data_IF_003789025278
#
_entry.id   IF_003789025278
#
_cell.length_a   1.000
_cell.length_b   1.000
_cell.length_c   1.000
_cell.angle_alpha   90.00
_cell.angle_beta   90.00
_cell.angle_gamma   90.00
#
_symmetry.space_group_name_H-M   'P 1'
#
loop_
_entity.id
_entity.type
_entity.pdbx_description
1 polymer ?
#
# COMPACT_ATOMS: atom_id res chain seq x y z
N UNK A 1 34.68 6.03 -0.69
CA UNK A 1 35.05 5.22 -1.47
C UNK A 1 33.58 4.99 -2.09
N UNK A 2 33.38 4.65 -3.38
CA UNK A 2 32.15 4.62 -4.25
C UNK A 2 31.56 2.82 -4.02
N UNK A 3 30.36 2.65 -3.37
CA UNK A 3 30.12 1.38 -3.17
C UNK A 3 28.77 0.89 -4.14
N UNK A 4 28.83 0.29 -4.56
CA UNK A 4 27.94 -0.58 -5.26
C UNK A 4 26.83 -1.04 -4.45
N UNK A 5 25.11 -0.30 -4.07
CA UNK A 5 24.09 -0.90 -3.69
C UNK A 5 22.93 -1.22 -4.31
N UNK A 6 22.22 -2.33 -3.63
CA UNK A 6 21.24 -3.15 -4.60
C UNK A 6 20.27 -2.81 -3.33
N UNK A 7 18.91 -2.79 -3.63
CA UNK A 7 18.35 -2.38 -2.89
C UNK A 7 16.80 -3.76 -3.46
N UNK A 8 16.23 -4.21 -1.93
CA UNK A 8 15.24 -5.39 -2.41
C UNK A 8 14.18 -4.46 -1.25
N UNK A 9 12.87 -4.35 -2.13
CA UNK A 9 11.68 -3.41 -1.16
C UNK A 9 10.06 -4.16 -0.88
N UNK A 10 10.20 -4.24 0.04
CA UNK A 10 8.98 -5.52 0.41
C UNK A 10 8.23 -4.82 1.31
N UNK A 11 6.65 -5.48 1.07
CA UNK A 11 5.57 -4.82 1.73
C UNK A 11 4.87 -3.61 0.95
N UNK A 12 4.05 -2.81 1.94
CA UNK A 12 3.79 -1.72 1.38
C UNK A 12 3.86 -0.58 0.50
N UNK A 13 2.91 0.51 -0.40
CA UNK A 13 3.62 1.74 -1.09
C UNK A 13 4.61 2.72 0.19
N UNK A 14 3.88 2.62 1.37
CA UNK A 14 5.36 3.69 2.24
C UNK A 14 6.34 2.98 2.46
N UNK A 15 6.50 1.82 2.39
CA UNK A 15 7.85 1.33 2.55
C UNK A 15 8.36 1.24 1.64
N UNK A 16 8.01 1.22 0.22
CA UNK A 16 8.15 1.53 -1.29
C UNK A 16 8.99 2.97 -1.04
N UNK A 17 8.54 4.09 -0.93
CA UNK A 17 8.41 5.16 -0.60
C UNK A 17 9.74 5.62 0.13
N UNK A 18 10.34 5.03 1.47
CA UNK A 18 10.88 5.24 2.15
C UNK A 18 12.43 4.51 1.38
N UNK A 19 12.43 3.17 0.63
CA UNK A 19 13.15 2.77 -0.07
C UNK A 19 13.89 3.74 -0.99
N UNK A 20 12.97 4.47 -2.34
CA UNK A 20 13.31 5.45 -2.92
C UNK A 20 13.99 6.56 -2.21
N UNK A 21 13.10 6.50 -0.97
CA UNK A 21 14.01 8.30 -0.22
C UNK A 21 16.14 7.38 0.28
N UNK A 22 15.45 6.41 0.63
CA UNK A 22 17.31 5.78 1.05
C UNK A 22 18.13 5.53 -0.26
N UNK A 23 17.66 4.91 -1.59
CA UNK A 23 18.28 5.10 -2.54
C UNK A 23 18.91 6.85 -2.95
N UNK A 24 17.55 7.35 -2.87
CA UNK A 24 18.74 9.04 -3.45
C UNK A 24 19.69 9.39 -2.59
N UNK A 25 19.80 9.08 -0.89
CA UNK A 25 20.25 9.39 0.03
C UNK A 25 21.61 8.70 -0.28
N UNK A 26 21.64 7.28 -0.91
CA UNK A 26 23.27 6.82 -1.21
C UNK A 26 23.46 7.47 -2.16
N UNK A 27 22.80 7.55 -2.97
CA UNK A 27 23.14 8.05 -4.60
C UNK A 27 24.03 9.60 -4.23
N UNK A 28 23.10 10.13 -3.24
CA UNK A 28 23.81 11.57 -2.77
C UNK A 28 25.06 11.76 -2.14
N UNK A 29 25.54 10.86 -1.39
CA UNK A 29 26.27 9.98 -0.59
C UNK A 29 27.80 8.99 -1.56
N UNK A 30 27.41 9.53 -3.36
CA UNK A 30 28.29 8.87 -3.77
C UNK A 30 28.35 7.34 -4.39
N UNK A 31 26.99 6.84 -3.86
CA UNK A 31 27.08 5.11 -3.87
C UNK A 31 26.45 5.29 -5.66
N UNK A 32 26.63 4.09 -5.66
CA UNK A 32 26.18 3.68 -7.34
C UNK A 32 24.69 2.52 -7.20
N UNK A 33 23.81 2.98 -7.30
CA UNK A 33 22.51 2.10 -7.11
C UNK A 33 22.49 1.59 -8.53
N UNK A 34 22.40 -0.11 -8.09
CA UNK A 34 22.03 -1.16 -9.01
C UNK A 34 20.67 -1.95 -8.80
N UNK A 35 19.98 -2.35 -9.77
CA UNK A 35 18.89 -2.64 -10.22
C UNK A 35 18.66 -4.57 -9.40
N UNK A 36 19.95 -5.37 -9.79
CA UNK A 36 20.30 -6.89 -9.53
C UNK A 36 20.94 -6.56 -8.39
N UNK A 37 20.84 -7.67 -7.42
CA UNK A 37 22.11 -7.65 -5.97
C UNK A 37 23.41 -8.14 -6.22
N UNK A 38 23.38 -8.57 -7.54
CA UNK A 38 24.57 -9.69 -8.00
C UNK A 38 25.52 -8.90 -8.12
N UNK A 39 27.03 -9.27 -7.38
CA UNK A 39 28.16 -7.87 -7.63
C UNK A 39 27.66 -6.84 -6.94
N UNK A 40 26.95 -6.67 -5.83
CA UNK A 40 26.67 -5.63 -5.37
C UNK A 40 27.85 -5.65 -4.23
N UNK A 41 28.15 -4.40 -3.67
CA UNK A 41 29.08 -4.22 -2.10
C UNK A 41 28.12 -4.40 -1.31
N UNK A 42 27.02 -3.81 -1.13
CA UNK A 42 25.87 -4.17 -0.35
C UNK A 42 24.64 -3.95 -0.66
N UNK A 43 23.68 -5.22 -0.71
CA UNK A 43 21.76 -5.21 -0.42
C UNK A 43 21.03 -4.62 1.14
N UNK A 44 20.56 -3.56 0.52
CA UNK A 44 19.29 -3.33 1.26
C UNK A 44 18.21 -3.71 1.27
N UNK A 45 17.86 -4.74 2.60
CA UNK A 45 16.40 -5.49 2.25
C UNK A 45 15.33 -4.39 2.85
N UNK A 46 14.27 -3.51 2.53
CA UNK A 46 13.61 -3.04 3.08
C UNK A 46 12.11 -4.09 3.45
N UNK A 47 12.26 -4.43 4.79
CA UNK A 47 11.25 -5.28 5.14
C UNK A 47 9.90 -5.03 5.88
N UNK A 48 9.01 -5.88 5.70
CA UNK A 48 7.39 -5.58 6.57
C UNK A 48 7.94 -6.18 7.41
N UNK A 49 7.36 -5.71 8.92
CA UNK A 49 6.53 -6.34 9.99
C UNK A 49 5.55 -6.17 10.71
N UNK A 50 4.65 -6.18 9.61
CA UNK A 50 2.86 -5.46 9.89
C UNK A 50 2.34 -7.05 10.57
N UNK A 51 2.28 -8.30 9.49
CA UNK A 51 2.35 -9.29 9.42
C UNK A 51 3.16 -10.48 9.70
N UNK A 52 2.55 -11.47 10.28
CA UNK A 52 3.50 -13.06 10.44
C UNK A 52 4.04 -13.60 9.27
N UNK A 53 2.87 -13.84 8.39
CA UNK A 53 3.46 -14.09 6.97
C UNK A 53 4.51 -12.83 5.94
N UNK A 54 4.42 -11.67 6.00
CA UNK A 54 5.03 -10.49 5.58
C UNK A 54 6.49 -10.81 6.19
N UNK A 55 6.66 -11.42 7.58
CA UNK A 55 7.98 -11.65 8.36
C UNK A 55 8.63 -12.72 8.12
N UNK A 56 7.54 -14.02 7.37
CA UNK A 56 8.22 -14.72 7.45
C UNK A 56 8.95 -14.58 5.40
N UNK A 57 7.80 -13.30 4.65
CA UNK A 57 8.89 -13.23 3.18
C UNK A 57 9.81 -12.56 3.67
N UNK A 58 9.94 -11.42 4.17
CA UNK A 58 11.16 -10.87 4.36
C UNK A 58 12.23 -11.66 4.90
N UNK A 59 12.24 -12.57 5.95
CA UNK A 59 13.45 -13.94 6.63
C UNK A 59 13.92 -14.70 4.62
N UNK A 60 12.81 -15.04 4.54
CA UNK A 60 13.36 -15.78 2.89
C UNK A 60 14.26 -15.09 1.75
N UNK A 61 13.95 -13.50 1.98
CA UNK A 61 14.97 -12.70 1.09
C UNK A 61 16.27 -12.65 1.79
N UNK A 62 15.77 -12.39 2.91
CA UNK A 62 17.08 -12.16 3.40
C UNK A 62 18.07 -13.50 3.39
N UNK A 63 17.32 -14.71 3.23
CA UNK A 63 18.32 -15.79 3.67
C UNK A 63 18.68 -15.75 1.98
N UNK A 64 17.86 -15.74 0.80
CA UNK A 64 18.37 -15.51 -0.30
C UNK A 64 19.50 -14.94 -0.86
N UNK A 65 19.74 -13.52 -0.10
CA UNK A 65 20.79 -12.81 -0.13
C UNK A 65 21.78 -13.31 0.75
N UNK A 66 21.50 -14.43 1.84
CA UNK A 66 22.99 -14.49 2.72
C UNK A 66 23.35 -16.15 1.62
N UNK A 67 22.74 -16.45 0.75
CA UNK A 67 23.24 -17.51 -0.03
C UNK A 67 24.21 -16.79 -1.30
N UNK A 68 23.80 -15.43 -1.51
CA UNK A 68 24.41 -14.62 -2.48
C UNK A 68 26.08 -14.43 -1.82
N UNK A 69 25.81 -13.83 -0.81
CA UNK A 69 26.89 -13.32 -0.11
C UNK A 69 27.90 -14.87 0.75
N UNK A 70 27.35 -15.83 0.48
CA UNK A 70 28.50 -17.28 0.77
C UNK A 70 28.92 -17.40 -0.59
N UNK A 71 28.37 -17.22 -1.54
CA UNK A 71 29.07 -17.22 -2.97
C UNK A 71 29.96 -16.28 -3.47
N UNK A 72 29.50 -15.14 -2.64
CA UNK A 72 31.03 -14.11 -2.98
C UNK A 72 30.45 -13.04 -4.24
N UNK A 73 29.16 -13.46 -4.59
CA UNK A 73 28.41 -11.59 -5.33
C UNK A 73 27.63 -11.09 -4.35
N UNK A 74 27.44 -10.85 -3.13
CA UNK A 74 27.58 -9.76 -2.23
C UNK A 74 27.94 -10.02 -0.90
N UNK A 75 28.79 -8.45 -0.47
CA UNK A 75 30.05 -8.17 0.15
C UNK A 75 28.81 -8.43 2.01
N UNK A 76 27.66 -7.89 1.89
CA UNK A 76 27.14 -7.33 3.17
C UNK A 76 25.82 -7.25 2.99
N UNK A 77 25.23 -7.61 3.88
CA UNK A 77 23.22 -7.43 3.87
C UNK A 77 23.24 -6.15 5.16
N UNK A 78 21.95 -5.11 4.67
CA UNK A 78 21.31 -4.42 5.84
C UNK A 78 20.08 -4.71 5.80
N UNK A 79 19.31 -4.78 6.74
CA UNK A 79 18.20 -4.88 6.83
C UNK A 79 17.44 -3.80 7.30
N UNK A 80 16.53 -2.95 7.16
CA UNK A 80 15.82 -1.94 6.69
C UNK A 80 14.45 -2.23 7.38
N UNK A 81 13.68 -1.02 7.72
CA UNK A 81 12.22 -1.10 7.94
C UNK A 81 11.10 -1.26 8.98
N UNK A 82 10.37 -2.13 8.79
CA UNK A 82 9.29 -2.25 10.00
C UNK A 82 9.76 -3.68 10.78
N UNK A 83 9.96 -4.36 9.90
CA UNK A 83 10.73 -5.92 10.65
C UNK A 83 11.92 -5.73 11.91
N UNK A 84 12.96 -4.71 10.92
CA UNK A 84 14.08 -4.40 11.77
C UNK A 84 13.70 -3.12 13.17
N UNK A 85 12.26 -2.73 12.80
CA UNK A 85 11.57 -1.80 14.18
C UNK A 85 11.40 -2.09 14.91
N UNK A 86 10.21 -3.67 14.44
CA UNK A 86 9.54 -4.24 15.73
C UNK A 86 10.73 -5.21 16.60
N UNK A 87 11.58 -5.52 16.03
CA UNK A 87 12.02 -6.92 16.39
C UNK A 87 13.73 -6.12 17.00
N UNK A 88 14.30 -5.12 16.35
CA UNK A 88 15.65 -4.69 16.35
C UNK A 88 16.66 -5.29 16.78
N UNK A 89 17.36 -5.74 18.27
CA UNK A 89 18.82 -6.52 18.08
C UNK A 89 18.37 -8.00 18.02
N UNK A 90 17.06 -8.22 17.95
CA UNK A 90 16.59 -9.66 17.68
C UNK A 90 17.26 -10.20 16.43
N UNK A 91 16.75 -9.18 15.52
CA UNK A 91 17.40 -9.63 14.00
C UNK A 91 18.66 -10.19 13.93
N UNK A 92 19.54 -9.13 14.67
CA UNK A 92 21.02 -9.51 14.31
C UNK A 92 21.46 -10.70 14.98
N UNK A 93 20.80 -11.49 15.89
CA UNK A 93 20.80 -12.49 16.78
C UNK A 93 20.62 -13.54 16.17
N UNK A 94 19.07 -13.72 15.38
CA UNK A 94 18.52 -14.82 14.94
C UNK A 94 19.16 -14.98 13.86
N UNK A 95 19.47 -14.01 13.05
CA UNK A 95 20.34 -13.76 11.23
C UNK A 95 21.72 -13.35 11.57
N UNK A 96 22.52 -14.02 11.98
CA UNK A 96 23.80 -13.87 12.03
C UNK A 96 24.51 -13.42 10.58
N UNK A 97 24.02 -13.92 9.21
CA UNK A 97 24.04 -13.57 7.92
C UNK A 97 23.90 -11.66 7.98
N UNK A 98 22.79 -11.01 8.74
CA UNK A 98 22.64 -9.64 8.68
C UNK A 98 24.18 -8.80 9.08
N UNK A 99 24.68 -8.25 8.32
CA UNK A 99 25.84 -7.08 8.82
C UNK A 99 24.96 -6.28 9.45
N UNK A 100 23.98 -5.34 9.54
CA UNK A 100 23.61 -4.21 9.85
C UNK A 100 22.22 -3.91 10.14
N UNK A 101 21.10 -3.29 11.10
CA UNK A 101 19.97 -3.12 10.76
C UNK A 101 19.53 -1.87 11.14
N UNK A 102 18.49 -0.96 10.39
CA UNK A 102 18.33 0.20 10.32
C UNK A 102 16.43 -0.04 10.90
N UNK A 103 16.14 0.89 11.89
CA UNK A 103 14.12 0.95 11.96
C UNK A 103 14.13 1.82 11.03
N UNK A 104 12.47 2.10 11.18
CA UNK A 104 11.90 3.20 10.69
C UNK A 104 12.12 4.25 10.91
N UNK A 105 12.98 4.65 12.06
CA UNK A 105 13.13 5.92 12.65
C UNK A 105 14.74 6.76 12.60
N UNK A 106 15.49 5.60 11.51
CA UNK A 106 16.54 5.74 10.62
C UNK A 106 16.97 6.39 9.62
N UNK A 107 16.01 6.02 8.64
CA UNK A 107 16.18 5.78 7.21
C UNK A 107 17.04 7.07 7.06
N UNK A 108 17.62 8.07 7.13
CA UNK A 108 18.32 9.02 7.13
C UNK A 108 19.38 8.57 6.97
N UNK A 109 19.87 7.46 7.85
CA UNK A 109 21.27 6.94 8.59
C UNK A 109 21.95 6.05 7.40
N UNK A 110 21.18 5.57 6.45
CA UNK A 110 21.70 4.32 5.44
C UNK A 110 23.08 4.47 4.93
N UNK A 111 23.30 5.78 4.33
CA UNK A 111 24.58 6.01 3.80
C UNK A 111 25.61 6.60 5.03
N UNK A 112 25.32 5.86 6.23
CA UNK A 112 26.40 5.82 7.48
C UNK A 112 26.35 4.55 7.78
N UNK A 113 25.19 4.04 7.50
CA UNK A 113 25.27 2.73 8.37
C UNK A 113 25.99 1.29 7.19
N UNK A 114 26.21 1.98 5.85
CA UNK A 114 26.86 1.41 5.16
C UNK A 114 28.41 1.77 5.05
N UNK A 115 28.56 2.94 5.55
CA UNK A 115 30.02 3.04 5.95
C UNK A 115 30.29 2.60 6.71
N UNK A 116 29.63 2.47 7.93
CA UNK A 116 30.03 1.32 9.08
C UNK A 116 30.46 0.33 9.21
N UNK A 117 29.40 -0.66 7.92
CA UNK A 117 29.59 -1.66 7.86
C UNK A 117 30.96 -2.13 6.71
N UNK A 118 31.08 -0.96 6.13
CA UNK A 118 32.25 -1.41 4.77
C UNK A 118 33.61 -0.98 5.40
N UNK A 119 33.76 0.39 6.33
CA UNK A 119 35.03 0.46 6.49
C UNK A 119 35.16 0.69 7.76
N UNK A 120 34.88 0.20 8.41
CA UNK A 120 34.71 -0.14 9.90
C UNK A 120 34.80 -1.64 10.62
N UNK A 121 34.09 -2.44 9.81
CA UNK A 121 33.66 -3.63 10.34
C UNK A 121 32.44 -3.55 11.21
N UNK A 122 32.00 -2.77 11.50
CA UNK A 122 30.70 -2.21 12.65
C UNK A 122 29.79 -3.37 11.84
N UNK A 123 28.84 -3.72 13.11
CA UNK A 123 27.25 -4.14 12.66
C UNK A 123 26.09 -3.37 13.54
N UNK A 124 26.17 -2.21 12.91
CA UNK A 124 25.62 -0.84 13.33
C UNK A 124 23.67 -1.90 13.99
N UNK A 125 23.44 -1.07 14.87
CA UNK A 125 21.47 -1.41 15.25
C UNK A 125 20.62 0.42 15.29
N UNK A 126 20.64 1.02 14.09
CA UNK A 126 19.93 2.25 13.59
C UNK A 126 18.76 2.67 14.69
N UNK A 127 17.86 2.69 15.15
CA UNK A 127 16.35 1.98 15.23
C UNK A 127 15.64 3.58 15.40
N UNK A 128 16.73 4.63 16.28
CA UNK A 128 15.83 5.96 15.43
C UNK A 128 14.61 6.37 16.80
N UNK A 129 14.14 7.34 16.44
CA UNK A 129 12.85 8.25 17.07
C UNK A 129 12.02 8.04 15.94
N UNK A 130 11.11 7.13 15.85
CA UNK A 130 10.03 7.27 14.72
C UNK A 130 9.17 8.20 15.24
N UNK A 131 8.69 9.48 16.40
CA UNK A 131 7.89 9.91 16.23
C UNK A 131 8.76 11.57 15.61
N UNK A 132 10.03 10.93 14.85
CA UNK A 132 10.53 12.85 14.68
C UNK A 132 11.17 12.69 13.53
N UNK A 133 11.12 11.10 13.15
CA UNK A 133 11.72 10.65 11.45
C UNK A 133 11.18 11.48 10.70
N UNK A 134 11.99 11.59 9.81
CA UNK A 134 12.30 12.51 8.31
C UNK A 134 11.37 11.78 7.57
N UNK A 135 10.09 12.68 6.83
CA UNK A 135 9.70 12.11 5.67
C UNK A 135 9.47 12.44 4.62
N UNK A 136 10.43 14.08 4.65
CA UNK A 136 10.97 14.36 3.07
C UNK A 136 11.98 14.02 2.71
N UNK A 137 12.19 14.18 1.22
CA UNK A 137 13.78 14.22 0.74
C UNK A 137 13.08 13.95 -0.87
N UNK A 138 14.49 13.74 -1.68
CA UNK A 138 14.51 13.31 -3.16
C UNK A 138 14.38 11.89 -2.56
N UNK A 139 13.84 11.27 -4.18
CA UNK A 139 13.62 10.00 -4.11
C UNK A 139 14.10 9.39 -5.91
N UNK A 140 14.67 8.07 -6.11
CA UNK A 140 14.81 7.69 -6.82
C UNK A 140 13.64 6.50 -7.08
N UNK A 141 12.85 6.68 -8.01
CA UNK A 141 11.22 6.20 -8.53
C UNK A 141 11.82 4.84 -8.65
N UNK A 142 11.20 3.93 -8.02
CA UNK A 142 11.01 2.31 -8.45
C UNK A 142 10.14 1.74 -9.08
N UNK A 143 8.89 2.33 -8.92
CA UNK A 143 7.46 1.99 -9.74
C UNK A 143 7.81 2.47 -11.46
N UNK A 144 7.07 2.19 -12.42
CA UNK A 144 6.69 2.02 -13.81
C UNK A 144 7.10 3.38 -13.86
N UNK A 145 7.78 4.40 -14.94
CA UNK A 145 7.08 5.51 -15.12
C UNK A 145 6.22 6.24 -15.47
N UNK A 146 5.03 5.53 -15.15
CA UNK A 146 3.69 5.95 -15.67
C UNK A 146 2.97 7.02 -14.01
N UNK A 147 3.39 5.88 -12.91
CA UNK A 147 2.96 6.14 -11.83
C UNK A 147 3.64 6.41 -10.83
N UNK A 148 3.77 7.11 -9.46
CA UNK A 148 4.26 7.10 -8.27
C UNK A 148 3.47 7.29 -7.38
N UNK A 149 3.77 7.04 -6.23
CA UNK A 149 3.35 6.85 -4.42
C UNK A 149 3.35 8.98 -4.41
N UNK A 150 2.16 9.37 -3.91
CA UNK A 150 2.71 10.72 -3.03
C UNK A 150 1.88 10.52 -1.29
N UNK A 151 3.16 10.20 -0.23
CA UNK A 151 2.78 10.27 1.01
C UNK A 151 2.93 11.15 1.30
N UNK A 152 1.74 11.68 1.97
CA UNK A 152 1.12 12.61 2.71
C UNK A 152 1.14 12.96 4.12
N UNK A 153 1.40 11.79 4.64
CA UNK A 153 1.59 11.95 6.20
C UNK A 153 1.74 9.95 6.62
N UNK A 154 2.92 10.23 8.15
CA UNK A 154 3.49 9.25 8.45
C UNK A 154 2.72 8.92 9.98
N UNK A 155 2.77 7.70 10.38
CA UNK A 155 2.32 6.76 11.65
C UNK A 155 0.64 7.25 11.62
N UNK A 156 0.28 6.88 12.68
CA UNK A 156 -1.38 6.13 13.16
C UNK A 156 -1.77 6.55 14.43
N UNK A 157 -2.89 7.38 14.64
CA UNK A 157 -3.15 7.58 15.88
C UNK A 157 -4.86 7.06 16.14
N UNK A 158 -4.90 5.88 15.34
CA UNK A 158 -6.80 5.66 15.48
C UNK A 158 -6.09 4.13 16.71
N UNK A 159 -5.63 3.26 16.78
CA UNK A 159 -5.56 2.89 18.15
C UNK A 159 -6.14 1.41 17.98
N UNK A 160 -6.30 0.86 16.30
CA UNK A 160 -7.00 -0.32 16.39
C UNK A 160 -6.06 -1.41 17.13
N UNK A 161 -6.96 -2.38 17.82
CA UNK A 161 -6.67 -3.35 18.66
C UNK A 161 -5.59 -3.97 18.00
N UNK A 162 -6.13 -4.39 16.68
CA UNK A 162 -5.20 -5.32 16.14
C UNK A 162 -4.10 -5.04 15.55
N UNK A 163 -3.89 -3.75 15.78
CA UNK A 163 -2.60 -3.27 14.72
C UNK A 163 -1.33 -2.79 15.10
N UNK A 164 -0.35 -2.96 14.71
CA UNK A 164 0.98 -3.07 15.40
C UNK A 164 1.73 -1.46 14.85
N UNK A 165 1.11 -0.48 14.17
CA UNK A 165 1.52 0.54 13.36
C UNK A 165 1.76 2.07 14.35
N UNK A 166 1.21 2.18 15.00
CA UNK A 166 1.42 2.72 15.81
C UNK A 166 2.88 2.78 16.78
N UNK A 167 3.09 1.48 16.30
CA UNK A 167 4.77 1.19 17.35
C UNK A 167 5.74 1.05 16.31
N UNK A 168 4.96 1.26 15.08
CA UNK A 168 5.92 0.95 13.86
C UNK A 168 7.01 2.26 13.22
N UNK A 169 5.69 3.13 12.95
CA UNK A 169 5.62 4.09 12.28
C UNK A 169 5.76 5.37 13.33
N UNK A 170 4.58 5.55 14.75
CA UNK A 170 4.73 6.41 15.98
C UNK A 170 2.92 7.32 15.63
N UNK A 171 3.03 8.19 16.11
CA UNK A 171 2.14 9.36 15.83
C UNK A 171 2.22 9.87 14.40
N UNK A 172 0.28 10.11 14.21
CA UNK A 172 0.26 10.32 12.76
C UNK A 172 1.18 12.06 12.66
N UNK A 173 1.42 12.15 11.75
CA UNK A 173 2.46 13.32 11.00
C UNK A 173 1.97 13.76 9.82
N UNK A 174 1.43 14.79 9.56
CA UNK A 174 0.92 15.41 7.94
C UNK A 174 2.63 15.82 7.85
N UNK A 175 2.73 15.79 6.52
CA UNK A 175 3.24 16.66 5.88
C UNK A 175 3.35 17.86 5.50
N UNK A 176 3.88 19.24 5.14
CA UNK A 176 3.52 20.13 5.33
C UNK A 176 3.10 20.37 3.43
N UNK A 177 1.99 20.81 2.99
CA UNK A 177 1.32 21.19 2.00
C UNK A 177 2.22 21.38 1.05
N UNK A 178 3.24 22.76 1.06
CA UNK A 178 4.07 22.99 0.13
C UNK A 178 5.12 22.02 -0.38
N UNK A 179 5.54 21.84 1.10
CA UNK A 179 6.63 20.01 0.40
C UNK A 179 5.94 18.71 -1.00
N UNK A 180 4.38 19.12 -0.43
CA UNK A 180 3.95 17.87 -1.34
C UNK A 180 3.81 18.61 -2.66
N UNK A 181 3.61 19.47 -2.62
CA UNK A 181 2.73 20.24 -3.98
C UNK A 181 4.37 20.17 -4.71
N UNK A 182 5.40 20.96 -4.24
CA UNK A 182 6.62 20.64 -4.96
C UNK A 182 6.84 19.53 -5.33
N UNK A 183 7.48 18.31 -4.47
CA UNK A 183 7.48 16.97 -4.50
C UNK A 183 6.22 16.29 -6.22
N UNK A 184 4.88 16.50 -5.79
CA UNK A 184 4.10 16.00 -6.98
C UNK A 184 4.63 16.95 -8.30
N UNK A 185 4.96 18.69 -8.06
CA UNK A 185 5.51 19.09 -9.28
C UNK A 185 6.54 18.67 -10.02
N UNK A 186 7.37 17.50 -9.49
CA UNK A 186 8.32 17.16 -9.99
C UNK A 186 8.09 16.31 -10.61
N UNK A 187 7.58 14.87 -10.15
CA UNK A 187 6.75 13.51 -10.52
C UNK A 187 5.91 14.33 -11.74
N UNK A 188 5.12 15.64 -11.53
CA UNK A 188 4.08 15.39 -12.89
C UNK A 188 5.53 16.13 -14.42
N UNK A 189 6.12 16.66 -13.76
CA UNK A 189 7.63 17.12 -14.74
C UNK A 189 8.47 16.09 -15.59
N UNK A 190 8.49 14.73 -14.81
CA UNK A 190 8.98 13.74 -14.84
C UNK A 190 7.88 13.01 -16.03
N UNK A 191 6.58 13.17 -15.93
CA UNK A 191 5.88 12.20 -16.83
C UNK A 191 4.95 11.58 -16.41
N UNK A 192 5.22 11.38 -14.51
CA UNK A 192 4.17 10.47 -14.08
C UNK A 192 2.69 10.82 -14.53
N UNK A 193 1.81 9.83 -14.98
CA UNK A 193 0.23 10.15 -15.67
C UNK A 193 -0.64 9.62 -13.87
N UNK A 194 -0.54 8.66 -13.40
CA UNK A 194 -1.36 8.84 -12.19
C UNK A 194 -0.74 8.69 -10.65
N UNK A 195 -0.73 9.53 -10.20
CA UNK A 195 -0.93 10.13 -8.41
C UNK A 195 -1.85 8.96 -7.68
N UNK A 196 -0.75 8.06 -7.00
CA UNK A 196 -1.54 7.61 -5.31
C UNK A 196 -1.37 9.07 -4.63
N UNK A 197 -2.21 8.88 -3.74
CA UNK A 197 -1.98 9.85 -2.64
C UNK A 197 -2.31 8.43 -1.37
N UNK A 198 -1.37 8.53 -0.31
CA UNK A 198 -1.40 7.47 0.37
C UNK A 198 -1.30 8.16 1.94
N UNK A 199 -1.58 7.14 2.78
CA UNK A 199 -0.79 7.21 4.10
C UNK A 199 -1.25 6.04 5.09
N UNK A 200 -1.07 5.95 6.48
CA UNK A 200 -1.86 5.38 7.29
C UNK A 200 -3.50 5.48 6.86
N UNK A 201 -3.65 6.62 7.21
CA UNK A 201 -4.67 7.39 7.02
C UNK A 201 -4.71 8.61 6.31
N UNK A 202 -5.36 8.61 5.55
CA UNK A 202 -5.35 10.05 4.35
C UNK A 202 -6.08 11.26 4.82
N UNK A 203 -7.66 10.33 5.70
CA UNK A 203 -8.57 11.41 5.67
C UNK A 203 -8.25 12.28 6.92
N UNK A 204 -7.47 12.19 7.95
CA UNK A 204 -6.82 13.07 8.64
C UNK A 204 -6.17 14.06 8.34
N UNK A 205 -5.39 14.19 6.96
CA UNK A 205 -4.68 14.94 6.84
C UNK A 205 -4.73 16.44 6.74
N UNK A 206 -3.38 16.91 8.04
CA UNK A 206 -3.81 18.51 8.36
C UNK A 206 -4.30 18.46 9.80
N UNK A 207 -5.20 17.60 10.61
CA UNK A 207 -5.84 17.64 11.62
C UNK A 207 -4.63 17.83 12.64
N UNK A 208 -3.49 17.27 12.54
CA UNK A 208 -1.73 17.65 13.55
C UNK A 208 -1.28 18.73 13.11
N UNK A 209 -1.46 19.35 12.17
CA UNK A 209 -1.57 20.92 11.51
C UNK A 209 -1.67 21.73 12.30
N UNK A 210 -2.78 22.08 12.00
CA UNK A 210 -4.16 23.30 12.66
C UNK A 210 -5.29 22.69 13.27
N UNK A 211 -5.63 21.56 13.31
CA UNK A 211 -6.77 21.03 13.72
C UNK A 211 -7.83 20.70 12.81
N UNK A 212 -7.59 20.98 11.20
CA UNK A 212 -8.59 20.73 10.22
C UNK A 212 -8.03 19.86 9.51
N UNK A 213 -9.32 19.47 8.72
CA UNK A 213 -9.12 18.36 7.61
C UNK A 213 -8.89 18.83 6.29
N UNK A 214 -7.73 18.84 5.80
CA UNK A 214 -7.05 19.70 4.64
C UNK A 214 -7.08 18.61 3.93
N UNK A 215 -7.62 17.52 3.16
CA UNK A 215 -7.67 16.58 2.35
C UNK A 215 -7.48 17.06 1.37
N UNK A 216 -9.18 17.68 1.16
CA UNK A 216 -10.12 18.14 -0.19
C UNK A 216 -9.39 19.08 -0.58
N UNK A 217 -8.81 19.77 0.58
CA UNK A 217 -7.98 21.60 -0.44
C UNK A 217 -6.55 20.38 -0.64
N UNK A 218 -5.73 20.15 -0.37
CA UNK A 218 -4.94 19.52 -0.67
C UNK A 218 -5.02 19.01 -2.72
N UNK A 219 -5.79 17.96 -2.59
CA UNK A 219 -6.21 17.29 -3.55
C UNK A 219 -6.30 18.57 -4.83
N UNK A 220 -7.41 19.65 -4.57
CA UNK A 220 -7.77 20.65 -5.48
C UNK A 220 -6.15 21.32 -5.89
N UNK A 221 -5.60 21.29 -4.75
CA UNK A 221 -3.94 21.93 -5.21
C UNK A 221 -3.14 20.89 -6.61
N UNK A 222 -3.19 19.33 -6.28
CA UNK A 222 -2.55 18.53 -6.81
C UNK A 222 -3.37 18.25 -8.24
N UNK A 223 -4.90 19.15 -8.30
CA UNK A 223 -5.69 18.73 -9.62
C UNK A 223 -4.94 19.61 -10.36
N UNK A 224 -4.44 20.48 -10.13
CA UNK A 224 -3.49 21.80 -10.99
C UNK A 224 -2.15 21.33 -11.38
N UNK A 225 -1.99 20.34 -11.30
CA UNK A 225 -0.80 19.80 -11.68
C UNK A 225 -1.05 19.16 -13.10
N UNK A 226 -0.52 18.13 -13.52
CA UNK A 226 -0.21 17.84 -15.03
C UNK A 226 -0.52 16.08 -14.65
N UNK A 227 -1.33 15.97 -14.17
CA UNK A 227 -1.52 14.68 -13.82
C UNK A 227 -2.16 13.72 -14.26
N UNK A 228 -2.98 13.03 -14.98
CA UNK A 228 -3.76 12.27 -15.68
C UNK A 228 -5.07 11.63 -14.81
N UNK A 229 -4.67 10.89 -13.85
CA UNK A 229 -5.55 10.18 -12.67
C UNK A 229 -4.54 10.53 -11.08
N UNK A 230 -5.69 11.11 -10.54
CA UNK A 230 -5.09 10.80 -9.05
C UNK A 230 -5.70 9.73 -8.25
N UNK A 231 -5.10 8.91 -7.26
CA UNK A 231 -6.04 7.68 -7.09
C UNK A 231 -5.77 8.02 -5.47
N UNK A 232 -6.87 7.81 -4.58
CA UNK A 232 -6.84 7.82 -3.34
C UNK A 232 -6.91 6.49 -2.34
N UNK A 233 -5.72 5.90 -1.31
CA UNK A 233 -5.87 4.56 -0.59
C UNK A 233 -5.98 5.11 1.15
N UNK A 234 -6.76 3.76 1.52
CA UNK A 234 -6.27 4.01 2.96
C UNK A 234 -6.83 5.44 3.71
N UNK A 235 -8.62 5.51 3.79
CA UNK A 235 -9.60 6.34 3.92
C UNK A 235 -10.23 5.66 4.93
N UNK A 236 -10.45 6.67 6.19
CA UNK A 236 -10.93 5.99 7.37
C UNK A 236 -12.41 6.36 7.57
N UNK A 237 -13.06 5.70 7.35
CA UNK A 237 -14.50 5.62 7.11
C UNK A 237 -15.33 6.87 8.03
N UNK A 238 -15.35 7.45 9.41
CA UNK A 238 -15.53 8.12 9.74
C UNK A 238 -14.91 9.61 9.82
N UNK A 239 -13.77 9.21 8.77
CA UNK A 239 -13.33 10.80 9.17
C UNK A 239 -13.29 11.32 7.28
N UNK A 240 -14.26 10.59 6.63
CA UNK A 240 -15.11 10.90 5.27
C UNK A 240 -15.81 11.99 5.06
N UNK A 241 -14.94 13.40 5.01
CA UNK A 241 -16.27 14.71 4.90
C UNK A 241 -17.10 15.20 4.25
N UNK A 242 -17.80 15.82 4.33
CA UNK A 242 -18.95 15.86 3.14
C UNK A 242 -18.12 17.16 2.01
N UNK A 243 -17.01 17.85 2.53
CA UNK A 243 -16.37 18.41 1.91
C UNK A 243 -15.53 17.54 0.32
N UNK A 244 -14.77 16.96 1.47
CA UNK A 244 -13.94 15.27 0.65
C UNK A 244 -14.81 14.93 -0.30
N UNK A 245 -15.96 14.46 -0.12
CA UNK A 245 -17.12 13.89 -1.13
C UNK A 245 -17.26 14.78 -2.35
N UNK A 246 -17.99 16.34 -1.73
CA UNK A 246 -17.51 17.02 -3.13
C UNK A 246 -16.93 16.97 -3.74
N UNK A 247 -15.32 17.57 -3.53
CA UNK A 247 -14.48 17.44 -4.07
C UNK A 247 -13.72 16.53 -4.87
N UNK A 248 -14.06 14.54 -4.43
CA UNK A 248 -14.05 13.67 -5.28
C UNK A 248 -14.97 13.79 -6.60
N UNK A 249 -16.16 14.57 -6.26
CA UNK A 249 -17.33 14.72 -7.44
C UNK A 249 -17.58 15.30 -8.19
N UNK A 250 -16.55 16.48 -8.02
CA UNK A 250 -16.16 17.59 -8.75
C UNK A 250 -15.02 17.54 -9.62
N UNK A 251 -13.49 17.07 -9.26
CA UNK A 251 -12.92 16.82 -9.22
C UNK A 251 -12.55 15.89 -10.57
N UNK A 252 -12.29 15.88 -11.88
CA UNK A 252 -12.65 14.73 -13.13
C UNK A 252 -11.69 13.85 -12.78
N UNK A 253 -10.00 14.63 -12.53
CA UNK A 253 -8.46 13.78 -11.87
C UNK A 253 -8.65 12.63 -11.18
N UNK A 254 -9.52 13.15 -9.96
CA UNK A 254 -9.77 12.24 -9.21
C UNK A 254 -10.63 11.18 -9.39
N UNK A 255 -9.99 10.19 -9.12
CA UNK A 255 -10.70 8.32 -9.62
C UNK A 255 -11.39 8.22 -8.81
N UNK A 256 -13.00 8.24 -9.11
CA UNK A 256 -13.66 7.63 -8.33
C UNK A 256 -14.10 6.16 -8.08
N UNK A 257 -12.87 5.91 -7.30
CA UNK A 257 -12.02 4.68 -6.88
C UNK A 257 -11.49 5.09 -5.18
N UNK A 258 -12.30 3.99 -4.24
CA UNK A 258 -11.84 4.69 -2.87
C UNK A 258 -11.12 3.53 -1.99
N UNK A 259 -10.39 3.40 -1.45
CA UNK A 259 -10.11 1.97 -0.42
C UNK A 259 -10.30 2.66 0.82
N UNK A 260 -11.37 1.85 1.24
CA UNK A 260 -12.11 2.42 2.54
C UNK A 260 -11.64 1.37 3.42
N UNK A 261 -10.94 0.44 4.12
CA UNK A 261 -11.04 -0.51 4.79
C UNK A 261 -11.16 -0.40 6.53
N UNK A 262 -12.72 -1.50 6.25
CA UNK A 262 -13.48 -1.61 7.42
C UNK A 262 -13.73 -2.61 8.66
N UNK A 263 -12.64 -3.27 8.11
CA UNK A 263 -12.15 -4.52 8.69
C UNK A 263 -12.93 -5.68 8.97
N UNK A 264 -14.36 -5.07 9.65
CA UNK A 264 -15.64 -5.80 9.64
C UNK A 264 -17.01 -4.97 9.87
N UNK A 265 -18.11 -5.52 9.84
CA UNK A 265 -19.74 -4.70 9.91
C UNK A 265 -20.39 -4.93 11.73
N UNK A 266 -19.50 -5.91 12.23
CA UNK A 266 -19.97 -6.19 13.58
C UNK A 266 -20.25 -5.19 14.19
N UNK A 267 -21.17 -4.56 15.09
CA UNK A 267 -20.66 -3.52 16.15
C UNK A 267 -20.21 -3.75 17.36
N UNK A 268 -20.03 -5.15 17.93
CA UNK A 268 -19.28 -5.64 18.56
C UNK A 268 -17.58 -5.93 18.59
N UNK A 269 -17.25 -6.47 17.24
CA UNK A 269 -16.27 -6.77 16.88
C UNK A 269 -16.00 -4.96 16.77
N UNK A 270 -16.46 -4.31 15.94
CA UNK A 270 -15.91 -3.30 15.90
C UNK A 270 -15.61 -2.08 17.10
N UNK A 271 -16.54 -2.14 18.04
CA UNK A 271 -16.24 -1.71 19.28
C UNK A 271 -14.92 -2.21 20.03
N UNK A 272 -14.83 -3.62 20.02
CA UNK A 272 -13.75 -4.34 20.64
C UNK A 272 -12.64 -3.90 19.83
N UNK A 273 -12.44 -3.94 18.73
CA UNK A 273 -10.98 -3.54 17.84
C UNK A 273 -10.95 -2.20 17.90
N UNK A 274 -11.67 -1.17 18.83
CA UNK A 274 -11.48 -0.03 19.02
C UNK A 274 -11.59 1.04 17.51
N UNK A 275 -12.73 0.71 17.18
CA UNK A 275 -13.47 1.39 15.54
C UNK A 275 -14.45 1.87 16.31
N UNK A 276 -14.52 3.29 15.37
CA UNK A 276 -15.75 3.75 15.82
C UNK A 276 -17.11 3.73 15.07
N UNK A 277 -16.86 3.24 14.35
CA UNK A 277 -18.27 3.06 13.09
C UNK A 277 -18.80 2.07 13.68
N UNK A 278 -19.92 1.91 12.91
CA UNK A 278 -21.19 0.90 13.47
C UNK A 278 -21.56 0.29 11.86
N UNK A 279 -22.29 -0.58 12.10
CA UNK A 279 -23.14 -1.42 10.74
C UNK A 279 -24.02 -0.44 10.07
N UNK A 280 -24.50 0.44 10.85
CA UNK A 280 -25.14 1.64 10.36
C UNK A 280 -24.79 2.90 10.08
N UNK A 281 -23.74 2.90 10.41
CA UNK A 281 -23.06 4.20 9.81
C UNK A 281 -22.11 3.88 8.71
N UNK A 282 -22.23 2.78 8.82
CA UNK A 282 -20.92 2.06 7.59
C UNK A 282 -21.88 2.21 6.25
N UNK A 283 -23.02 1.64 6.43
CA UNK A 283 -24.31 1.23 5.09
C UNK A 283 -24.82 2.60 5.01
N UNK A 284 -24.75 3.77 5.93
CA UNK A 284 -25.09 5.25 5.70
C UNK A 284 -23.89 5.62 4.40
N UNK A 285 -22.52 5.59 5.19
CA UNK A 285 -21.38 6.63 4.37
C UNK A 285 -21.50 5.59 2.89
N UNK A 286 -21.61 4.44 2.12
CA UNK A 286 -21.39 3.95 1.39
C UNK A 286 -22.92 4.39 0.86
N UNK A 287 -23.85 4.22 0.82
CA UNK A 287 -25.05 4.76 0.79
C UNK A 287 -24.50 6.36 -0.02
N UNK A 288 -24.27 7.19 0.66
CA UNK A 288 -23.99 8.43 0.53
C UNK A 288 -22.78 8.66 -0.63
N UNK A 289 -21.49 7.91 -0.61
CA UNK A 289 -21.17 7.84 -1.49
C UNK A 289 -21.38 7.63 -2.89
N UNK A 290 -21.91 6.59 -2.78
CA UNK A 290 -22.55 6.21 -4.42
C UNK A 290 -23.89 6.81 -4.78
N UNK A 291 -24.45 7.96 -3.88
CA UNK A 291 -25.14 8.90 -4.45
C UNK A 291 -25.09 9.86 -4.81
N UNK A 292 -23.51 10.52 -4.71
CA UNK A 292 -22.94 11.66 -4.57
C UNK A 292 -21.80 11.31 -5.67
N UNK A 293 -20.89 10.32 -5.52
CA UNK A 293 -19.83 10.22 -6.69
C UNK A 293 -20.25 9.15 -7.79
N UNK A 294 -20.51 9.48 -9.06
CA UNK A 294 -20.85 9.23 -10.48
C UNK A 294 -19.59 7.64 -10.83
N UNK A 295 -20.46 6.56 -11.01
CA UNK A 295 -19.06 5.29 -11.24
C UNK A 295 -18.12 4.47 -10.41
N UNK A 296 -18.57 5.61 -8.96
CA UNK A 296 -17.68 4.82 -7.89
C UNK A 296 -17.66 3.46 -7.74
N UNK A 297 -15.97 2.84 -7.53
CA UNK A 297 -15.70 1.42 -7.61
C UNK A 297 -15.45 1.62 -5.90
N UNK A 298 -15.22 1.19 -5.06
CA UNK A 298 -15.12 0.82 -3.88
C UNK A 298 -14.31 -0.58 -3.51
N UNK A 299 -13.32 -0.08 -2.78
CA UNK A 299 -12.66 -1.04 -1.98
C UNK A 299 -12.30 -1.87 -0.85
N UNK A 300 -12.05 -2.34 -0.01
CA UNK A 300 -11.87 -2.54 1.51
C UNK A 300 -11.07 -3.59 1.63
N UNK A 301 -10.86 -3.72 2.76
CA UNK A 301 -9.99 -4.65 3.83
C UNK A 301 -10.79 -5.47 4.99
N UNK A 302 -11.48 -6.61 4.70
CA UNK A 302 -11.68 -7.47 5.63
C UNK A 302 -11.05 -8.23 6.70
N UNK A 303 -10.62 -8.56 7.99
CA UNK A 303 -10.40 -9.68 8.83
C UNK A 303 -11.64 -10.24 9.40
N UNK A 304 -11.40 -11.79 8.74
CA UNK A 304 -12.49 -12.65 9.92
C UNK A 304 -11.24 -13.08 10.52
N UNK A 305 -12.18 -14.09 11.82
CA UNK A 305 -11.44 -14.51 13.14
C UNK A 305 -11.54 -13.76 14.57
N UNK A 306 -11.50 -12.18 14.05
CA UNK A 306 -11.59 -11.00 14.95
C UNK A 306 -12.10 -11.56 16.14
N UNK A 307 -11.47 -11.49 17.67
CA UNK A 307 -11.88 -11.49 18.78
C UNK A 307 -13.43 -10.93 18.72
N UNK A 308 -14.10 -12.11 19.56
CA UNK A 308 -15.74 -12.34 19.74
C UNK A 308 -16.40 -12.36 18.31
N UNK A 309 -15.96 -12.94 17.20
CA UNK A 309 -16.44 -13.35 16.26
C UNK A 309 -16.95 -14.62 16.28
N UNK A 310 -18.12 -14.56 16.46
CA UNK A 310 -18.87 -16.24 16.19
C UNK A 310 -19.38 -16.47 14.72
N UNK A 311 -20.51 -17.66 15.07
CA UNK A 311 -20.99 -17.78 13.50
C UNK A 311 -21.54 -16.53 12.96
N UNK A 312 -23.07 -16.30 13.71
CA UNK A 312 -23.90 -15.09 13.33
C UNK A 312 -22.90 -13.53 13.32
N UNK A 313 -21.92 -13.33 13.20
CA UNK A 313 -21.14 -12.02 13.58
C UNK A 313 -20.49 -12.21 11.70
N UNK A 314 -20.17 -13.79 11.54
CA UNK A 314 -19.43 -14.15 10.44
C UNK A 314 -20.48 -14.11 9.66
N UNK A 315 -21.57 -14.38 9.61
CA UNK A 315 -22.93 -14.60 8.58
C UNK A 315 -23.37 -13.16 8.09
N UNK A 316 -23.22 -12.63 9.71
CA UNK A 316 -23.64 -10.95 9.44
C UNK A 316 -22.91 -10.24 8.32
N UNK A 317 -21.72 -10.50 8.14
CA UNK A 317 -20.45 -9.98 7.54
C UNK A 317 -20.80 -10.47 6.60
N UNK A 318 -20.63 -11.45 6.15
CA UNK A 318 -21.04 -11.93 4.55
C UNK A 318 -22.36 -11.38 3.67
N UNK A 319 -23.59 -11.33 5.08
CA UNK A 319 -25.08 -10.69 4.50
C UNK A 319 -24.33 -9.33 3.89
N UNK A 320 -23.71 -8.46 4.76
CA UNK A 320 -23.29 -7.15 4.39
C UNK A 320 -22.77 -7.10 3.24
N UNK A 321 -21.78 -7.50 2.90
CA UNK A 321 -20.78 -7.37 1.42
C UNK A 321 -21.79 -7.69 0.06
N UNK A 322 -23.00 -8.72 0.44
CA UNK A 322 -23.74 -8.89 -0.31
C UNK A 322 -25.07 -7.78 -0.65
N UNK A 323 -25.16 -6.93 0.67
CA UNK A 323 -26.47 -5.88 0.47
C UNK A 323 -25.22 -4.73 0.25
N UNK A 324 -24.28 -4.30 0.60
CA UNK A 324 -23.73 -2.95 -0.22
C UNK A 324 -22.50 -3.60 -0.85
N UNK A 325 -22.40 -4.34 -1.76
CA UNK A 325 -21.68 -4.44 -2.75
C UNK A 325 -20.50 -3.81 -3.29
N UNK A 326 -19.81 -4.27 -2.49
CA UNK A 326 -18.63 -3.62 -2.36
C UNK A 326 -17.48 -4.66 -3.77
N UNK A 327 -17.26 -3.60 -4.36
CA UNK A 327 -17.01 -3.94 -5.77
C UNK A 327 -15.19 -4.83 -5.85
N UNK A 328 -14.48 -4.32 -4.79
CA UNK A 328 -13.38 -4.94 -4.51
C UNK A 328 -12.60 -5.44 -2.74
N UNK A 329 -12.75 -6.62 -2.88
CA UNK A 329 -12.07 -6.88 -1.00
C UNK A 329 -11.22 -7.48 -0.77
N UNK A 330 -9.97 -6.97 -0.67
CA UNK A 330 -9.24 -8.31 0.85
C UNK A 330 -9.40 -8.64 1.59
N UNK A 331 -9.73 -9.97 1.71
CA UNK A 331 -9.84 -10.94 2.88
C UNK A 331 -8.81 -11.38 3.88
N UNK A 332 -8.50 -11.32 5.46
CA UNK A 332 -7.45 -11.52 5.63
C UNK A 332 -8.08 -12.39 6.94
N UNK A 333 -7.32 -13.51 6.89
CA UNK A 333 -7.61 -14.06 8.66
C UNK A 333 -6.60 -13.05 9.95
N UNK A 334 -7.13 -13.48 10.82
CA UNK A 334 -7.00 -12.64 11.82
C UNK A 334 -5.26 -13.21 12.53
N UNK A 335 -4.30 -12.67 12.28
CA UNK A 335 -3.07 -12.36 12.95
C UNK A 335 -3.04 -12.29 14.36
N UNK A 336 -2.90 -13.10 15.71
CA UNK A 336 -2.20 -12.39 16.54
C UNK A 336 -1.52 -11.65 16.87
N UNK A 337 -1.20 -10.46 16.46
CA UNK A 337 0.00 -9.91 16.47
C UNK A 337 1.05 -9.27 17.75
N UNK A 338 1.72 -10.01 18.04
CA UNK A 338 2.64 -9.80 19.69
C UNK A 338 2.24 -8.36 19.73
N UNK A 339 2.33 -7.66 21.25
CA UNK A 339 2.39 -6.95 21.68
C UNK A 339 1.02 -5.68 21.44
N UNK A 340 -0.17 -6.24 20.76
CA UNK A 340 -1.34 -5.65 19.74
C UNK A 340 -2.55 -6.04 20.86
N UNK A 341 -3.69 -5.38 21.41
CA UNK A 341 -4.35 -6.03 22.40
C UNK A 341 -4.97 -6.97 21.70
N UNK A 342 -5.50 -7.11 20.69
CA UNK A 342 -6.20 -8.24 20.37
C UNK A 342 -5.70 -9.36 20.35
N UNK A 343 -4.27 -9.59 19.82
CA UNK A 343 -3.55 -10.71 20.64
C UNK A 343 -4.01 -11.31 22.27
N UNK A 344 -4.41 -10.68 22.53
CA UNK A 344 -4.29 -10.92 23.99
C UNK A 344 -6.12 -11.57 24.47
N UNK A 345 -7.09 -11.29 23.21
CA UNK A 345 -8.31 -11.48 23.78
C UNK A 345 -8.57 -13.34 23.03
N UNK A 346 -9.81 -13.15 23.70
CA UNK A 346 -10.05 -14.93 23.28
C UNK A 346 -10.80 -14.38 21.81
N UNK A 347 -10.09 -15.45 20.92
CA UNK A 347 -10.61 -15.45 19.16
C UNK A 347 -10.70 -16.57 18.39
N UNK A 348 -11.04 -17.19 17.68
CA UNK A 348 -10.98 -18.38 17.04
C UNK A 348 -9.84 -19.17 16.71
N UNK A 349 -9.32 -19.92 16.70
CA UNK A 349 -8.11 -20.38 16.31
C UNK A 349 -8.07 -20.10 14.18
N UNK A 350 -6.76 -20.21 14.48
CA UNK A 350 -6.10 -20.06 13.07
C UNK A 350 -7.10 -20.39 11.64
N UNK A 351 -6.98 -22.25 11.88
CA UNK A 351 -7.71 -22.63 10.63
C UNK A 351 -9.29 -22.10 10.27
N UNK A 352 -9.80 -21.97 11.29
CA UNK A 352 -11.06 -21.22 10.99
C UNK A 352 -11.24 -20.07 11.05
N UNK A 353 -10.06 -19.38 11.17
CA UNK A 353 -10.18 -17.88 10.68
C UNK A 353 -10.26 -18.07 9.30
N UNK A 354 -8.78 -18.75 9.06
CA UNK A 354 -8.34 -19.04 7.30
C UNK A 354 -9.79 -19.71 6.30
N UNK A 355 -10.57 -20.65 7.15
CA UNK A 355 -12.19 -21.03 6.65
C UNK A 355 -12.74 -19.85 6.06
N UNK A 356 -12.76 -19.37 7.32
CA UNK A 356 -13.89 -17.76 7.22
C UNK A 356 -13.44 -17.14 5.88
N UNK A 357 -12.27 -17.15 6.24
CA UNK A 357 -11.97 -16.01 5.08
C UNK A 357 -11.74 -16.20 3.88
N UNK A 358 -12.04 -18.02 3.26
CA UNK A 358 -12.56 -18.72 2.40
C UNK A 358 -13.59 -18.64 1.92
N UNK A 359 -14.47 -18.38 2.75
CA UNK A 359 -16.05 -18.71 2.39
C UNK A 359 -15.96 -16.66 2.20
N UNK A 360 -15.76 -15.78 2.83
CA UNK A 360 -15.63 -14.66 2.17
C UNK A 360 -15.21 -13.92 1.20
N UNK A 361 -14.31 -15.24 0.26
CA UNK A 361 -13.52 -14.69 -1.06
C UNK A 361 -14.65 -15.24 -1.94
N UNK A 362 -15.52 -16.09 -1.45
CA UNK A 362 -16.36 -16.67 -2.31
C UNK A 362 -17.64 -15.85 -2.62
N UNK A 363 -17.89 -14.83 -1.85
CA UNK A 363 -18.89 -14.33 -1.60
C UNK A 363 -18.36 -13.05 -2.29
N UNK A 364 -17.27 -12.40 -1.76
CA UNK A 364 -16.71 -11.31 -3.25
C UNK A 364 -16.41 -11.83 -4.48
N UNK A 365 -16.11 -12.65 -4.84
CA UNK A 365 -16.47 -13.40 -5.99
C UNK A 365 -17.22 -13.30 -6.68
N UNK A 366 -18.39 -13.80 -6.09
CA UNK A 366 -20.05 -13.32 -6.79
C UNK A 366 -20.02 -11.80 -7.03
N UNK A 367 -19.72 -11.54 -6.38
CA UNK A 367 -20.04 -9.88 -6.18
C UNK A 367 -19.06 -9.37 -7.32
N UNK A 368 -17.88 -9.72 -7.33
CA UNK A 368 -16.87 -9.01 -8.91
C UNK A 368 -17.35 -9.59 -10.01
N UNK A 369 -18.20 -10.87 -10.21
CA UNK A 369 -18.66 -11.43 -11.28
C UNK A 369 -19.54 -10.68 -12.05
N UNK A 370 -20.38 -10.43 -10.93
CA UNK A 370 -21.56 -9.29 -11.28
C UNK A 370 -21.08 -8.16 -11.31
N UNK A 371 -20.10 -7.77 -11.36
CA UNK A 371 -19.57 -6.14 -11.11
C UNK A 371 -19.13 -6.10 -12.81
N UNK A 372 -18.42 -7.21 -13.27
CA UNK A 372 -17.39 -7.71 -14.51
C UNK A 372 -18.58 -7.49 -15.65
N UNK A 373 -19.78 -8.44 -14.98
CA UNK A 373 -20.92 -8.30 -16.34
C UNK A 373 -21.87 -7.19 -16.45
N UNK A 374 -21.48 -6.14 -15.42
CA UNK A 374 -22.42 -5.02 -15.20
C UNK A 374 -21.86 -4.30 -16.31
N UNK A 375 -20.48 -4.10 -16.64
CA UNK A 375 -19.71 -3.55 -17.49
C UNK A 375 -19.34 -3.76 -18.79
N UNK A 376 -20.01 -4.62 -18.82
CA UNK A 376 -19.37 -5.72 -20.09
C UNK A 376 -20.35 -4.64 -21.29
N UNK A 377 -19.56 -4.59 -23.20
CA UNK A 377 -19.87 -3.92 -23.40
C UNK A 377 -19.69 -2.04 -23.54
N UNK A 378 -18.99 -1.88 -22.04
CA UNK A 378 -19.25 -0.24 -22.16
C UNK A 378 -17.26 -0.37 -22.50
N UNK A 379 -17.05 1.70 -22.97
CA UNK A 379 -15.85 1.44 -22.80
C UNK A 379 -15.25 2.17 -21.62
N UNK A 380 -14.04 1.94 -21.34
CA UNK A 380 -12.88 2.32 -20.45
C UNK A 380 -11.92 2.88 -21.15
N UNK A 381 -11.31 3.93 -20.73
CA UNK A 381 -10.06 4.47 -20.59
C UNK A 381 -9.23 3.45 -19.59
N UNK A 382 -7.94 2.98 -20.17
CA UNK A 382 -7.22 1.91 -19.95
C UNK A 382 -5.47 2.05 -19.77
N UNK A 383 -5.32 2.73 -19.12
CA UNK A 383 -3.39 2.56 -19.17
C UNK A 383 -2.78 1.41 -19.03
N UNK A 384 -2.20 1.34 -20.60
CA UNK A 384 -1.47 0.27 -20.47
C UNK A 384 -0.14 -0.04 -20.23
N UNK A 385 -0.32 -1.27 -19.69
CA UNK A 385 1.00 -1.35 -18.61
C UNK A 385 2.48 -2.52 -19.10
N UNK A 386 1.93 -3.12 -20.06
CA UNK A 386 2.45 -4.30 -20.72
C UNK A 386 1.49 -4.74 -22.36
N UNK A 387 2.55 -6.04 -22.65
CA UNK A 387 1.98 -7.04 -23.38
C UNK A 387 2.56 -8.41 -22.81
N UNK A 388 1.37 -9.01 -22.28
CA UNK A 388 1.40 -10.36 -22.18
C UNK A 388 1.68 -11.58 -23.15
N UNK A 389 2.70 -11.94 -23.09
CA UNK A 389 3.59 -13.16 -23.96
C UNK A 389 2.44 -14.35 -24.34
N UNK A 390 1.83 -14.67 -23.16
CA UNK A 390 1.40 -16.23 -23.19
C UNK A 390 -0.04 -15.84 -23.61
N UNK A 391 -1.03 -14.44 -23.04
CA UNK A 391 -1.93 -14.12 -23.28
C UNK A 391 -2.27 -13.98 -25.03
N UNK A 392 -0.88 -13.03 -25.42
CA UNK A 392 -0.95 -12.33 -27.16
C UNK A 392 -1.94 -11.53 -26.66
N UNK A 393 -1.77 -10.62 -25.16
CA UNK A 393 -2.87 -9.69 -25.52
C UNK A 393 -1.95 -8.15 -24.34
N UNK A 394 -2.48 -6.86 -25.05
CA UNK A 394 -1.62 -6.04 -23.97
C UNK A 394 -2.74 -6.15 -22.31
N UNK A 395 -1.85 -5.61 -21.57
CA UNK A 395 -3.00 -5.35 -19.88
C UNK A 395 -2.59 -4.22 -19.52
N UNK A 396 -3.77 -3.80 -18.92
CA UNK A 396 -3.84 -2.64 -18.25
C UNK A 396 -4.35 -2.28 -17.55
N UNK A 397 -4.68 -1.26 -16.91
CA UNK A 397 -5.73 -0.58 -15.99
C UNK A 397 -6.33 -0.12 -16.18
N UNK A 398 -8.11 0.19 -15.72
CA UNK A 398 -8.74 1.75 -15.62
C UNK A 398 -8.86 2.57 -14.44
N UNK A 399 -9.69 2.76 -14.23
CA UNK A 399 -9.89 4.00 -13.09
C UNK A 399 -10.67 2.89 -11.83
N UNK A 400 -10.80 1.44 -12.08
CA UNK A 400 -11.41 0.62 -11.39
C UNK A 400 -10.70 -0.26 -10.64
N UNK A 401 -9.35 -0.13 -11.31
CA UNK A 401 -8.40 -1.26 -11.05
C UNK A 401 -7.11 -0.56 -10.48
N UNK A 402 -6.77 -0.82 -9.04
CA UNK A 402 -5.53 0.09 -8.72
C UNK A 402 -4.12 -0.76 -8.86
N UNK A 403 -3.05 -0.43 -8.84
CA UNK A 403 -1.64 -0.96 -9.17
C UNK A 403 -1.61 -2.16 -8.29
N UNK A 404 -0.52 -3.39 -8.62
CA UNK A 404 -0.39 -4.44 -7.71
C UNK A 404 -1.41 -4.83 -6.59
N UNK A 405 -2.73 -4.16 -6.61
CA UNK A 405 -3.90 -4.72 -5.72
C UNK A 405 -4.91 -5.31 -6.32
N UNK A 406 -5.23 -4.74 -7.36
CA UNK A 406 -6.68 -5.45 -8.12
C UNK A 406 -6.26 -6.29 -9.41
N UNK A 407 -7.41 -6.38 -10.29
CA UNK A 407 -6.91 -7.38 -11.68
C UNK A 407 -5.96 -6.35 -12.09
N UNK A 408 -6.32 -6.89 -13.88
CA UNK A 408 -6.02 -6.17 -14.74
C UNK A 408 -7.35 -6.46 -15.70
N UNK A 409 -7.15 -5.44 -16.76
CA UNK A 409 -7.77 -5.18 -18.29
C UNK A 409 -6.98 -5.64 -19.41
N UNK A 410 -7.31 -7.33 -19.79
CA UNK A 410 -6.25 -7.88 -21.29
C UNK A 410 -7.54 -7.10 -22.52
N UNK A 411 -6.55 -6.47 -23.24
CA UNK A 411 -7.22 -6.09 -24.95
C UNK A 411 -6.44 -6.61 -26.04
N UNK A 412 -7.28 -6.50 -27.05
CA UNK A 412 -6.11 -6.74 -28.22
C UNK A 412 -6.24 -5.22 -28.72
N UNK A 413 -5.41 -4.94 -29.82
CA UNK A 413 -5.06 -4.00 -30.66
C UNK A 413 -4.60 -4.06 -31.84
N UNK A 414 -4.76 -3.97 -33.29
CA UNK A 414 -4.31 -3.34 -34.59
C UNK A 414 -3.02 -3.36 -34.41
N UNK A 415 -2.22 -2.98 -33.43
CA UNK A 415 -0.81 -2.35 -33.56
C UNK A 415 0.15 -2.43 -32.17
N UNK A 416 1.08 -2.11 -32.00
CA UNK A 416 2.03 -1.51 -31.01
C UNK A 416 1.52 -0.44 -29.97
N UNK A 417 0.86 -0.77 -28.78
CA UNK A 417 0.60 0.10 -28.10
C UNK A 417 1.74 -0.13 -26.47
N UNK A 418 2.53 1.49 -26.36
CA UNK A 418 3.69 1.47 -25.63
C UNK A 418 2.70 1.51 -24.21
N UNK A 419 3.70 0.62 -23.06
CA UNK A 419 3.75 0.86 -21.79
C UNK A 419 3.68 2.25 -21.92
N UNK A 420 2.60 2.94 -20.77
CA UNK A 420 2.12 4.39 -20.09
C UNK A 420 1.33 4.84 -20.98
N UNK A 421 0.73 4.67 -22.12
CA UNK A 421 -0.34 5.13 -22.91
C UNK A 421 -1.71 4.83 -22.27
N UNK A 422 -2.69 5.79 -22.77
CA UNK A 422 -4.28 5.77 -22.37
C UNK A 422 -4.64 5.65 -23.95
N UNK A 423 -5.62 4.19 -23.52
CA UNK A 423 -5.77 3.94 -24.93
C UNK A 423 -7.78 3.55 -24.23
N UNK A 424 -8.72 3.37 -25.44
CA UNK A 424 -10.01 3.57 -25.35
C UNK A 424 -10.34 2.11 -25.34
N UNK A 425 -10.67 1.44 -24.55
CA UNK A 425 -10.80 -0.37 -24.38
C UNK A 425 -12.25 -0.61 -24.44
N UNK A 426 -13.21 -0.93 -25.33
CA UNK A 426 -14.58 -1.67 -25.24
C UNK A 426 -14.68 -2.99 -24.55
N UNK A 427 -15.03 -3.54 -23.47
CA UNK A 427 -15.07 -4.31 -22.60
C UNK A 427 -16.26 -5.48 -23.18
N UNK A 428 -15.48 -6.47 -23.50
CA UNK A 428 -16.02 -8.02 -24.53
C UNK A 428 -16.22 -9.21 -23.67
N UNK A 429 -15.68 -9.57 -22.68
CA UNK A 429 -15.96 -10.48 -22.12
C UNK A 429 -15.37 -10.37 -20.40
N UNK A 430 -14.77 -11.55 -19.96
CA UNK A 430 -13.92 -12.19 -18.86
C UNK A 430 -13.16 -13.21 -19.34
N UNK A 431 -11.78 -13.50 -18.72
CA UNK A 431 -10.97 -14.65 -18.58
C UNK A 431 -10.49 -14.84 -17.41
N UNK A 432 -10.77 -16.07 -16.87
CA UNK A 432 -10.13 -16.31 -15.52
C UNK A 432 -10.23 -14.61 -14.44
N UNK A 433 -11.57 -14.65 -14.35
CA UNK A 433 -11.25 -13.20 -13.41
C UNK A 433 -11.63 -11.98 -14.00
N UNK A 434 -10.79 -11.93 -14.46
CA UNK A 434 -10.30 -10.41 -15.13
C UNK A 434 -10.90 -9.81 -16.60
N UNK A 435 -11.28 -8.73 -17.14
CA UNK A 435 -11.95 -8.30 -17.67
C UNK A 435 -11.19 -8.06 -19.47
N UNK A 436 -11.60 -8.27 -20.37
CA UNK A 436 -11.41 -8.41 -22.16
C UNK A 436 -11.46 -7.68 -22.63
N UNK A 437 -11.23 -7.07 -23.48
CA UNK A 437 -11.74 -6.22 -25.02
C UNK A 437 -10.97 -6.21 -25.77
N UNK A 438 -11.57 -5.25 -26.26
CA UNK A 438 -10.91 -4.73 -28.04
C UNK A 438 -10.76 -3.19 -28.20
N UNK A 439 -9.37 -2.45 -28.02
CA UNK A 439 -8.61 -1.09 -28.17
C UNK A 439 -9.93 -0.55 -29.60
N UNK A 440 -10.85 0.51 -29.19
CA UNK A 440 -11.90 1.10 -29.70
C UNK A 440 -11.75 1.96 -30.89
#
# INVERSE_FOLDING_TARGET
MSYNVSFISLGCAKNQVNCEQMMATCQAAGYNIQAAPEGCDVVVVNTCGFLASACEEAIDNILEMAELKKAGQVKKILVTGCMAQRYKEDVLKELPEVDGILGTGSYDDIAGAIAEVMEKGLRPCHIGNIHTANQSGERILSTPPWYAYLRIAEGCDNHCAYCVIPSLRGKYRSRPMGELLDEAAELASAGVKELLVIAQDITRYGTDLNGEHQLAKLLRELCKLDFHWIRLHYLYPDEITDELIDTIAAEPKILPYLDIPIQHCNDTILKAMNRRDTKASLTEMFRKLRSRIPGLVLRTSLITGLPYEDEAAFEELCEFLREVRIERAGVFPFSPEEGTRAALMEHVDTEEAKRRAELAVDVQSDIIEDYNESVLGTEREVLCEGFDGQAQMFFGRSYAESPDIDGRIYFTADGEVAPGTFVNVRLTGTMDGELVGEMA
#
